data_IF_645768571726
#
_entry.id   IF_645768571726
#
_cell.length_a   1.000
_cell.length_b   1.000
_cell.length_c   1.000
_cell.angle_alpha   90.00
_cell.angle_beta   90.00
_cell.angle_gamma   90.00
#
_symmetry.space_group_name_H-M   'P 1'
#
loop_
_entity.id
_entity.type
_entity.pdbx_description
1 polymer ?
#
# COMPACT_ATOMS: atom_id res chain seq x y z
N UNK A 1 -18.16 6.35 21.84
CA UNK A 1 -17.57 7.33 20.97
C UNK A 1 -16.50 6.26 20.88
N UNK A 2 -15.82 5.96 19.51
CA UNK A 2 -14.47 5.31 19.28
C UNK A 2 -13.35 6.80 19.78
N UNK A 3 -12.54 6.79 20.05
CA UNK A 3 -11.71 7.61 20.84
C UNK A 3 -10.88 8.06 19.19
N UNK A 4 -11.74 9.21 19.19
CA UNK A 4 -11.33 10.29 17.68
C UNK A 4 -10.26 10.90 17.38
N UNK A 5 -9.20 10.84 18.96
CA UNK A 5 -7.72 10.99 19.00
C UNK A 5 -7.08 9.67 18.19
N UNK A 6 -7.19 8.47 18.32
CA UNK A 6 -6.96 7.13 18.01
C UNK A 6 -6.83 6.79 16.32
N UNK A 7 -8.69 7.09 15.60
CA UNK A 7 -8.50 7.08 14.62
C UNK A 7 -8.04 8.07 14.02
N UNK A 8 -7.80 9.73 13.63
CA UNK A 8 -7.14 11.07 13.46
C UNK A 8 -5.61 10.28 12.94
N UNK A 9 -4.79 9.82 14.55
CA UNK A 9 -3.05 9.94 14.62
C UNK A 9 -2.80 8.59 13.70
N UNK A 10 -4.05 7.51 13.82
CA UNK A 10 -3.57 6.19 13.29
C UNK A 10 -3.91 6.95 11.56
N UNK A 11 -4.40 7.30 10.94
CA UNK A 11 -4.80 7.51 9.86
C UNK A 11 -3.56 8.72 9.60
N UNK A 12 -2.93 9.51 10.00
CA UNK A 12 -2.03 10.16 9.83
C UNK A 12 -0.70 9.79 9.50
N UNK A 13 -0.55 8.71 10.50
CA UNK A 13 0.68 7.45 10.30
C UNK A 13 0.34 6.96 9.22
N UNK A 14 0.19 6.44 8.50
CA UNK A 14 -0.58 5.15 7.44
C UNK A 14 -0.32 6.35 6.32
N UNK A 15 -0.65 7.96 6.23
CA UNK A 15 -0.45 8.51 5.39
C UNK A 15 0.85 8.65 5.30
N UNK A 16 1.76 9.01 6.17
CA UNK A 16 3.20 9.20 6.58
C UNK A 16 3.93 8.39 5.95
N UNK A 17 3.66 6.70 6.47
CA UNK A 17 3.83 5.57 5.70
C UNK A 17 3.87 5.19 4.43
N UNK A 18 2.54 5.78 3.80
CA UNK A 18 2.48 5.66 2.31
C UNK A 18 3.63 6.24 1.62
N UNK A 19 3.39 7.46 1.97
CA UNK A 19 4.05 8.85 1.21
C UNK A 19 6.04 8.14 1.53
N UNK A 20 6.33 7.97 2.21
CA UNK A 20 7.53 7.78 2.79
C UNK A 20 8.40 6.40 1.87
N UNK A 21 7.30 5.61 1.55
CA UNK A 21 7.44 4.10 1.01
C UNK A 21 7.35 4.50 -0.41
N UNK A 22 6.63 5.15 -1.00
CA UNK A 22 6.03 5.74 -2.06
C UNK A 22 7.41 6.77 -2.69
N UNK A 23 7.83 7.98 -2.18
CA UNK A 23 8.75 8.29 -2.01
C UNK A 23 10.04 7.47 -2.30
N UNK A 24 10.39 6.70 -1.76
CA UNK A 24 11.51 5.13 -1.29
C UNK A 24 11.26 4.66 -3.11
N UNK A 25 9.97 4.04 -3.47
CA UNK A 25 10.11 3.61 -4.56
C UNK A 25 10.37 5.12 -6.00
N UNK A 26 9.94 6.06 -5.55
CA UNK A 26 10.21 6.94 -6.61
C UNK A 26 11.85 7.07 -6.92
N UNK A 27 13.05 7.44 -5.59
CA UNK A 27 14.04 7.67 -5.69
C UNK A 27 14.58 6.53 -5.95
N UNK A 28 14.73 5.46 -5.90
CA UNK A 28 15.18 4.03 -6.00
C UNK A 28 14.60 3.07 -6.71
N UNK A 29 14.42 3.27 -7.72
CA UNK A 29 14.21 2.24 -8.52
C UNK A 29 15.23 0.98 -8.92
N UNK A 30 14.09 -0.09 -9.23
CA UNK A 30 14.62 -1.20 -8.95
C UNK A 30 15.85 -1.79 -8.86
N UNK A 31 17.25 -1.09 -9.48
CA UNK A 31 18.68 -1.52 -9.98
C UNK A 31 18.93 -1.50 -7.83
N UNK A 32 18.34 -1.52 -7.03
CA UNK A 32 19.06 -1.30 -5.16
C UNK A 32 18.92 -3.23 -4.99
N UNK A 33 18.91 -4.28 -5.78
CA UNK A 33 19.06 -5.15 -5.24
C UNK A 33 18.14 -5.86 -4.69
N UNK A 34 17.88 -7.43 -4.50
CA UNK A 34 16.31 -8.13 -3.75
C UNK A 34 16.47 -7.91 -2.37
N UNK A 35 17.39 -7.54 -1.32
CA UNK A 35 17.04 -6.94 0.06
C UNK A 35 16.57 -5.84 0.38
N UNK A 36 16.72 -4.49 -0.86
CA UNK A 36 15.57 -3.41 -0.48
C UNK A 36 14.31 -3.63 -1.51
N UNK A 37 14.14 -4.81 -2.38
CA UNK A 37 13.04 -5.02 -2.50
C UNK A 37 12.24 -5.68 -1.49
N UNK A 38 12.96 -6.69 -1.01
CA UNK A 38 11.91 -7.77 0.38
C UNK A 38 11.92 -6.38 1.56
N UNK A 39 12.74 -4.91 1.63
CA UNK A 39 12.04 -3.84 2.73
C UNK A 39 10.99 -3.60 2.03
N UNK A 40 11.09 -2.99 0.84
CA UNK A 40 9.76 -2.46 0.66
C UNK A 40 8.48 -3.15 0.50
N UNK A 41 8.64 -4.41 0.46
CA UNK A 41 7.03 -5.54 0.56
C UNK A 41 7.07 -5.46 1.31
N UNK A 42 7.93 -6.22 2.70
CA UNK A 42 7.53 -5.81 4.29
C UNK A 42 6.59 -4.31 5.11
N UNK A 43 7.55 -3.12 4.22
CA UNK A 43 6.49 -1.95 4.62
C UNK A 43 5.29 -1.57 4.11
N UNK A 44 5.35 -2.07 3.16
CA UNK A 44 4.05 -2.72 2.46
C UNK A 44 2.95 -3.05 3.06
N UNK A 45 3.44 -4.70 3.27
CA UNK A 45 2.27 -5.06 4.55
C UNK A 45 2.05 -4.98 5.50
N UNK A 46 2.90 -4.51 6.41
CA UNK A 46 3.04 -3.70 7.72
C UNK A 46 2.11 -2.60 7.11
N UNK A 47 1.93 -1.52 6.23
CA UNK A 47 0.83 -0.47 5.93
C UNK A 47 -0.38 -1.27 5.83
N UNK A 48 -0.32 -2.41 5.30
CA UNK A 48 -1.88 -2.98 4.87
C UNK A 48 -2.37 -3.65 6.65
N UNK A 49 -1.60 -4.66 7.23
CA UNK A 49 -2.23 -4.73 8.57
C UNK A 49 -2.25 -3.88 9.26
N UNK A 50 -1.84 -2.46 9.21
CA UNK A 50 -1.70 -1.23 10.22
C UNK A 50 -3.48 -0.97 9.57
N UNK A 51 -3.82 -0.86 8.59
CA UNK A 51 -5.16 -0.07 7.92
C UNK A 51 -6.10 -1.50 7.71
N UNK A 52 -5.56 -2.75 8.06
CA UNK A 52 -6.90 -3.94 8.35
C UNK A 52 -6.72 -3.98 9.85
N UNK A 53 -6.09 -3.82 10.73
CA UNK A 53 -6.37 -3.70 11.90
C UNK A 53 -7.50 -2.52 12.78
N UNK A 54 -6.80 -1.61 11.80
CA UNK A 54 -7.99 -0.19 12.11
C UNK A 54 -9.75 -0.70 11.40
N UNK A 55 -9.45 -1.32 10.47
CA UNK A 55 -10.77 -1.25 9.76
C UNK A 55 -11.25 -2.59 10.60
N UNK A 56 -10.92 -3.24 11.39
CA UNK A 56 -11.83 -4.39 12.25
C UNK A 56 -11.97 -3.81 13.95
N UNK A 57 -11.08 -2.39 14.03
CA UNK A 57 -11.64 -1.77 15.53
C UNK A 57 -12.79 -1.24 14.92
N UNK A 58 -13.12 -0.53 13.95
CA UNK A 58 -14.33 0.09 13.42
C UNK A 58 -15.51 -0.94 13.05
N UNK A 59 -15.16 -1.97 12.36
CA UNK A 59 -16.58 -2.63 12.25
C UNK A 59 -17.60 -3.36 13.35
N UNK A 60 -16.99 -3.84 14.60
CA UNK A 60 -17.93 -4.06 15.28
C UNK A 60 -18.65 -3.15 16.13
N UNK A 61 -18.54 -1.60 15.73
CA UNK A 61 -19.04 -0.89 16.97
C UNK A 61 -20.66 -0.36 15.87
N UNK A 62 -20.88 -0.93 14.94
CA UNK A 62 -22.42 -1.22 14.15
C UNK A 62 -23.16 -2.14 14.65
N UNK A 63 -24.15 -2.23 15.22
CA UNK A 63 -25.28 -3.23 15.80
C UNK A 63 -26.31 -2.91 14.28
N UNK A 64 -26.07 -1.78 13.86
CA UNK A 64 -26.70 -0.93 13.08
C UNK A 64 -26.06 0.18 12.07
N UNK A 65 -25.17 0.06 11.31
CA UNK A 65 -23.91 1.11 10.88
C UNK A 65 -25.39 2.11 9.95
N UNK A 66 -24.40 3.00 10.16
CA UNK A 66 -25.17 4.35 9.63
C UNK A 66 -24.36 4.25 8.24
N UNK A 67 -24.92 5.13 7.01
CA UNK A 67 -24.21 5.33 5.96
C UNK A 67 -22.71 6.41 5.81
N UNK A 68 -22.69 6.52 7.02
CA UNK A 68 -21.46 7.02 6.58
C UNK A 68 -20.17 6.34 7.74
N UNK A 69 -20.87 5.57 8.27
CA UNK A 69 -19.78 4.22 9.10
C UNK A 69 -19.55 3.30 7.91
N UNK A 70 -20.66 3.12 6.95
CA UNK A 70 -20.09 2.11 5.85
C UNK A 70 -19.13 3.06 4.94
N UNK A 71 -19.64 4.02 4.78
CA UNK A 71 -18.49 5.12 4.31
C UNK A 71 -16.71 4.83 4.79
N UNK A 72 -16.98 5.30 5.47
CA UNK A 72 -15.68 5.22 6.40
C UNK A 72 -14.60 3.67 5.94
N UNK A 73 -15.85 2.76 6.65
CA UNK A 73 -15.49 1.19 6.51
C UNK A 73 -15.03 0.73 5.44
N UNK A 74 -15.92 1.32 4.09
CA UNK A 74 -15.62 1.35 2.90
C UNK A 74 -14.05 1.78 2.30
N UNK A 75 -13.72 3.40 2.79
CA UNK A 75 -12.22 4.12 2.67
C UNK A 75 -11.13 3.26 3.09
N UNK A 76 -11.16 2.88 4.45
CA UNK A 76 -10.10 2.24 4.91
C UNK A 76 -9.95 0.44 4.66
N UNK A 77 -11.04 -0.39 4.02
CA UNK A 77 -10.83 -1.11 3.28
C UNK A 77 -9.79 -0.93 2.03
N UNK A 78 -10.67 0.07 1.35
CA UNK A 78 -9.35 0.76 -0.05
C UNK A 78 -8.11 0.96 0.61
N UNK A 79 -7.75 1.36 1.49
CA UNK A 79 -6.60 1.90 2.04
C UNK A 79 -5.82 0.47 1.80
N UNK A 80 -6.12 -0.28 2.88
CA UNK A 80 -5.58 -1.97 2.99
C UNK A 80 -5.49 -2.30 1.75
N UNK A 81 -6.89 -2.57 0.75
CA UNK A 81 -6.64 -2.90 -0.60
C UNK A 81 -5.45 -2.65 -1.08
N UNK A 82 -5.43 -1.10 -1.55
CA UNK A 82 -3.95 -0.50 -2.17
C UNK A 82 -2.49 -1.01 -1.33
N UNK A 83 -2.46 -1.11 -0.38
CA UNK A 83 -1.04 -1.53 0.40
C UNK A 83 -0.38 -2.74 0.05
N UNK A 84 -1.97 -3.99 0.33
CA UNK A 84 -2.11 -5.38 0.06
C UNK A 84 -1.41 -5.28 -1.68
N UNK A 85 -2.46 -4.21 -2.68
CA UNK A 85 -1.98 -4.67 -4.15
C UNK A 85 -0.57 -3.96 -4.30
N UNK A 86 -0.19 -3.00 -3.65
CA UNK A 86 1.23 -2.57 -3.95
C UNK A 86 2.37 -3.56 -3.16
N UNK A 87 2.22 -4.26 -2.24
CA UNK A 87 3.09 -5.60 -2.08
C UNK A 87 3.06 -6.85 -3.05
N UNK A 88 1.78 -6.68 -3.21
CA UNK A 88 1.26 -8.42 -4.47
C UNK A 88 2.74 -7.51 -6.05
N UNK A 89 2.43 -6.46 -6.32
CA UNK A 89 3.18 -6.13 -7.04
C UNK A 89 4.95 -5.97 -6.84
N UNK A 90 5.53 -5.56 -5.62
CA UNK A 90 6.80 -5.26 -5.24
C UNK A 90 7.00 -6.91 -4.97
N UNK A 91 6.22 -8.09 -5.10
CA UNK A 91 6.20 -9.47 -4.87
C UNK A 91 6.75 -10.10 -6.09
N UNK A 92 5.63 -9.33 -7.23
CA UNK A 92 5.64 -10.08 -8.80
C UNK A 92 7.30 -9.15 -9.36
N UNK A 93 7.65 -8.08 -8.69
CA UNK A 93 8.75 -7.70 -9.34
C UNK A 93 9.71 -7.87 -8.51
N UNK A 94 9.85 -8.56 -7.36
CA UNK A 94 11.13 -9.45 -6.93
C UNK A 94 11.25 -10.99 -7.95
N UNK A 95 9.60 -11.57 -8.08
CA UNK A 95 10.13 -12.77 -9.06
C UNK A 95 10.13 -12.67 -10.44
N UNK A 96 10.29 -11.49 -11.24
CA UNK A 96 10.67 -11.13 -12.35
C UNK A 96 11.99 -10.62 -12.53
N UNK A 97 12.48 -10.46 -11.33
CA UNK A 97 13.90 -9.78 -11.77
C UNK A 97 14.99 -11.03 -11.59
N UNK A 98 14.43 -12.22 -10.39
CA UNK A 98 14.96 -13.47 -9.99
C UNK A 98 14.85 -14.14 -11.62
N UNK A 99 13.93 -14.17 -11.90
CA UNK A 99 13.71 -14.95 -13.41
C UNK A 99 14.73 -14.33 -14.69
N UNK A 100 14.82 -13.21 -14.78
CA UNK A 100 15.86 -12.39 -15.31
C UNK A 100 17.14 -13.37 -15.33
N UNK A 101 17.32 -12.68 -14.17
CA UNK A 101 18.90 -12.90 -13.71
C UNK A 101 19.02 -14.73 -14.41
N UNK A 102 18.35 -15.36 -13.94
CA UNK A 102 18.58 -16.56 -13.62
C UNK A 102 18.07 -17.42 -15.78
N UNK A 103 17.76 -16.74 -16.71
CA UNK A 103 18.03 -16.57 -17.43
C UNK A 103 19.05 -15.96 -18.51
N UNK A 104 19.63 -14.59 -18.15
CA UNK A 104 20.75 -14.31 -18.64
C UNK A 104 21.98 -15.06 -17.85
N UNK A 105 22.01 -15.82 -15.93
CA UNK A 105 23.30 -17.24 -16.28
C UNK A 105 23.11 -17.78 -17.23
N UNK A 106 22.01 -18.53 -17.80
CA UNK A 106 21.64 -19.65 -18.55
C UNK A 106 22.26 -19.73 -19.92
N UNK A 107 22.38 -18.07 -20.07
CA UNK A 107 22.36 -17.88 -21.85
C UNK A 107 23.69 -17.75 -22.20
N UNK A 108 24.02 -18.98 -22.74
CA UNK A 108 26.31 -19.28 -23.57
C UNK A 108 25.91 -18.55 -24.51
N UNK A 109 24.99 -18.43 -25.78
CA UNK A 109 25.56 -17.65 -26.83
C UNK A 109 23.96 -16.92 -27.64
N UNK A 110 23.55 -16.28 -26.64
CA UNK A 110 22.13 -15.24 -27.27
C UNK A 110 21.61 -14.02 -26.58
N UNK A 111 21.05 -13.49 -26.95
CA UNK A 111 20.02 -12.90 -26.53
C UNK A 111 18.94 -13.00 -25.85
N UNK A 112 18.89 -12.62 -24.43
CA UNK A 112 17.85 -13.29 -23.96
C UNK A 112 16.35 -12.00 -24.36
N UNK A 113 15.72 -12.94 -24.63
CA UNK A 113 14.45 -11.88 -24.83
C UNK A 113 13.36 -12.16 -23.60
N UNK A 114 12.69 -11.25 -22.89
CA UNK A 114 11.90 -11.17 -21.55
C UNK A 114 10.34 -10.75 -22.41
N UNK A 115 9.77 -12.08 -21.93
CA UNK A 115 8.21 -11.14 -22.99
C UNK A 115 7.48 -11.38 -21.49
N UNK A 116 6.65 -10.15 -21.19
CA UNK A 116 5.44 -9.69 -20.31
C UNK A 116 5.83 -8.65 -19.68
N UNK A 117 5.16 -7.81 -18.48
CA UNK A 117 6.05 -6.70 -17.79
C UNK A 117 7.49 -6.96 -16.75
N UNK A 118 8.06 -5.46 -16.67
CA UNK A 118 9.80 -5.76 -16.37
C UNK A 118 9.08 -5.34 -14.73
N UNK A 119 10.44 -5.84 -14.04
CA UNK A 119 10.24 -5.50 -12.70
C UNK A 119 10.11 -4.29 -12.62
N UNK A 120 10.80 -3.04 -13.36
CA UNK A 120 10.15 -1.88 -12.92
C UNK A 120 8.88 -0.86 -13.39
N UNK A 121 7.95 -1.83 -14.30
CA UNK A 121 6.82 -1.54 -15.14
C UNK A 121 5.82 -2.15 -13.58
N UNK A 122 6.66 -3.27 -12.45
CA UNK A 122 5.41 -3.51 -11.34
C UNK A 122 6.07 -2.58 -10.22
N UNK A 123 6.84 -1.88 -10.46
CA UNK A 123 7.68 -0.98 -9.30
C UNK A 123 6.85 0.14 -9.46
N UNK A 124 6.48 0.56 -10.53
CA UNK A 124 5.83 1.87 -11.11
C UNK A 124 3.84 1.75 -10.50
N UNK A 125 3.48 0.57 -11.09
CA UNK A 125 2.27 0.37 -10.18
C UNK A 125 2.21 0.16 -8.67
N UNK A 126 3.20 -0.10 -8.11
CA UNK A 126 3.70 -0.26 -6.32
C UNK A 126 3.02 1.08 -6.58
N UNK A 127 3.85 1.86 -6.87
CA UNK A 127 4.01 3.33 -6.37
C UNK A 127 3.00 4.30 -6.88
N UNK A 128 2.30 3.69 -7.85
CA UNK A 128 0.55 4.49 -8.23
C UNK A 128 -0.10 4.29 -7.14
N UNK A 129 -0.25 2.80 -6.22
CA UNK A 129 -1.17 2.52 -6.00
C UNK A 129 -0.99 2.99 -4.38
N UNK A 130 -0.22 2.89 -3.61
CA UNK A 130 0.62 4.15 -2.46
C UNK A 130 0.72 5.06 -2.45
N UNK A 131 0.78 5.80 -3.64
CA UNK A 131 0.31 7.75 -3.59
C UNK A 131 -0.92 7.73 -3.92
N UNK A 132 -1.67 6.77 -3.81
CA UNK A 132 -3.35 7.31 -3.71
C UNK A 132 -3.94 7.01 -2.34
N UNK A 133 -3.05 6.29 -1.68
CA UNK A 133 -3.57 6.51 -0.51
C UNK A 133 -3.52 7.60 0.69
N UNK A 134 -2.19 8.69 0.66
CA UNK A 134 -2.80 9.72 1.12
C UNK A 134 -3.96 10.79 0.70
N UNK A 135 -4.46 10.59 -0.66
CA UNK A 135 -6.04 11.19 -1.25
C UNK A 135 -6.79 10.71 -0.09
N UNK A 136 -6.86 9.14 0.02
CA UNK A 136 -7.76 7.95 0.96
C UNK A 136 -8.10 8.63 2.08
N UNK A 137 -6.41 8.95 2.69
CA UNK A 137 -6.73 9.55 4.59
C UNK A 137 -7.52 10.68 4.69
N UNK A 138 -6.84 11.82 3.63
CA UNK A 138 -7.87 12.96 3.82
C UNK A 138 -8.83 13.05 3.02
N UNK A 139 -9.82 12.04 2.80
CA UNK A 139 -11.38 12.13 2.26
C UNK A 139 -11.93 11.54 3.66
N UNK A 140 -10.90 10.63 4.19
CA UNK A 140 -11.69 10.40 5.35
C UNK A 140 -12.00 11.45 6.62
N UNK A 141 -11.06 12.28 6.41
CA UNK A 141 -10.60 13.50 7.52
C UNK A 141 -11.74 14.63 7.40
N UNK A 142 -12.15 14.71 5.80
CA UNK A 142 -13.13 15.79 5.37
C UNK A 142 -14.04 15.50 5.57
N UNK A 143 -14.46 14.54 5.35
CA UNK A 143 -16.27 13.83 4.97
C UNK A 143 -16.50 13.24 6.59
N UNK A 144 -16.04 13.75 7.68
CA UNK A 144 -16.48 13.91 8.97
C UNK A 144 -16.73 15.30 9.70
N UNK A 145 -18.10 15.63 9.33
CA UNK A 145 -18.88 16.36 10.27
C UNK A 145 -17.88 16.30 12.03
N UNK A 146 -17.26 17.97 12.02
CA UNK A 146 -16.96 18.54 13.49
C UNK A 146 -18.01 17.79 14.61
N UNK A 147 -18.47 16.76 15.21
CA UNK A 147 -19.32 16.71 16.42
C UNK A 147 -19.22 18.08 17.05
N UNK A 148 -20.47 18.82 16.56
CA UNK A 148 -20.83 19.63 17.69
C UNK A 148 -21.19 19.18 18.80
N UNK A 149 -20.21 19.66 19.72
CA UNK A 149 -20.68 19.40 20.92
C UNK A 149 -22.48 20.57 21.63
N UNK A 150 -22.82 19.99 21.92
CA UNK A 150 -23.98 20.74 22.64
C UNK A 150 -23.57 20.37 24.49
#
# INVERSE_FOLDING_TARGET
MPDTTNLASVLTRISSDASDLHHALCVHPASHGASTLAARITDAQQLADTALRLFLTLSPQASRPSRTDLLLLHQVAQIAKAAQDAAAELTAALARGLENERRQAGATSGRVVLIGPTPQQFIESAADLLGHIPSLCQAISRDRPESSCH
#
